data_IF_049359857951
#
_entry.id   IF_049359857951
#
_cell.length_a   1.000
_cell.length_b   1.000
_cell.length_c   1.000
_cell.angle_alpha   90.00
_cell.angle_beta   90.00
_cell.angle_gamma   90.00
#
_symmetry.space_group_name_H-M   'P 1'
#
loop_
_entity.id
_entity.type
_entity.pdbx_description
1 polymer ?
#
# COMPACT_ATOMS: atom_id res chain seq x y z
N UNK A 1 25.71 22.69 0.65
CA UNK A 1 26.43 22.46 2.15
C UNK A 1 27.87 23.24 1.99
N UNK A 2 27.49 24.60 1.64
CA UNK A 2 28.53 24.97 1.13
C UNK A 2 29.34 26.02 2.34
N UNK A 3 30.79 26.03 2.18
CA UNK A 3 31.90 26.55 2.88
C UNK A 3 31.68 26.04 4.67
N UNK A 4 31.45 25.47 5.17
CA UNK A 4 31.68 24.36 6.16
C UNK A 4 32.71 23.25 6.25
N UNK A 5 33.73 23.54 6.84
CA UNK A 5 34.79 22.21 7.22
C UNK A 5 33.59 21.15 7.52
N UNK A 6 33.88 20.13 6.23
CA UNK A 6 33.45 18.94 6.93
C UNK A 6 34.51 18.07 7.48
N UNK A 7 33.84 17.47 9.02
CA UNK A 7 34.45 17.14 9.65
C UNK A 7 34.36 15.26 9.84
N UNK A 8 34.64 14.82 9.37
CA UNK A 8 34.56 13.32 8.93
C UNK A 8 35.81 12.39 10.47
N UNK A 9 34.46 11.97 11.00
CA UNK A 9 35.64 11.13 12.41
C UNK A 9 36.55 9.82 11.89
N UNK A 10 37.41 9.01 12.52
CA UNK A 10 37.93 7.84 12.20
C UNK A 10 36.82 6.50 11.55
N UNK A 11 35.52 7.13 12.16
CA UNK A 11 34.51 5.85 12.03
C UNK A 11 33.84 6.09 10.74
N UNK A 12 34.08 7.34 9.99
CA UNK A 12 33.78 7.54 8.24
C UNK A 12 32.36 7.90 8.29
N UNK A 13 31.84 8.57 9.99
CA UNK A 13 30.70 8.77 10.19
C UNK A 13 31.04 10.73 10.15
N UNK A 14 30.18 11.75 9.46
CA UNK A 14 30.41 12.87 10.13
C UNK A 14 30.09 13.68 11.29
N UNK A 15 31.06 14.00 12.24
CA UNK A 15 30.80 14.16 13.44
C UNK A 15 29.83 15.05 14.01
N UNK A 16 29.30 16.13 13.07
CA UNK A 16 28.13 16.68 13.54
C UNK A 16 26.68 15.78 13.34
N UNK A 17 26.81 14.70 12.89
CA UNK A 17 25.02 13.79 13.04
C UNK A 17 25.92 12.78 13.95
N UNK A 18 27.23 12.85 14.93
CA UNK A 18 26.91 12.30 15.81
C UNK A 18 26.96 12.84 17.28
N UNK A 19 26.22 11.89 18.41
CA UNK A 19 26.26 13.02 19.96
C UNK A 19 27.35 13.46 20.33
N UNK A 20 28.57 12.58 19.92
CA UNK A 20 30.27 12.88 20.30
C UNK A 20 30.95 12.54 18.90
N UNK A 21 31.86 13.07 18.98
CA UNK A 21 33.45 12.56 17.63
C UNK A 21 33.43 11.07 17.81
N UNK A 22 33.12 10.41 16.64
CA UNK A 22 33.78 9.14 16.11
C UNK A 22 33.12 8.04 17.52
N UNK A 23 32.02 8.37 18.13
CA UNK A 23 31.25 7.55 18.80
C UNK A 23 30.20 6.87 18.54
N UNK A 24 29.47 6.63 16.93
CA UNK A 24 28.98 6.04 16.19
C UNK A 24 27.90 6.18 16.62
N UNK A 25 27.10 6.84 17.68
CA UNK A 25 25.64 7.45 17.98
C UNK A 25 25.34 8.37 17.14
N UNK A 26 24.41 8.43 16.05
CA UNK A 26 23.60 9.36 15.58
C UNK A 26 23.18 10.44 17.22
N UNK A 27 22.96 11.85 16.03
CA UNK A 27 22.42 12.76 17.15
C UNK A 27 20.83 13.30 17.01
N UNK A 28 20.46 12.07 16.19
CA UNK A 28 18.80 12.43 15.35
C UNK A 28 18.24 11.35 15.56
N UNK A 29 17.01 11.12 15.36
CA UNK A 29 16.25 9.62 15.21
C UNK A 29 15.62 9.73 14.28
N UNK A 30 16.08 8.61 13.31
CA UNK A 30 15.12 8.56 12.04
C UNK A 30 13.75 8.47 12.25
N UNK A 31 12.63 9.24 11.52
CA UNK A 31 11.52 9.11 11.17
C UNK A 31 11.03 7.49 10.91
N UNK A 32 10.12 7.08 11.70
CA UNK A 32 9.17 5.91 11.52
C UNK A 32 7.56 6.52 11.71
N UNK A 33 6.97 6.80 10.34
CA UNK A 33 5.94 7.45 10.52
C UNK A 33 4.31 6.64 11.00
N UNK A 34 4.76 5.14 10.03
CA UNK A 34 3.78 4.36 10.51
C UNK A 34 3.84 3.34 11.74
N UNK A 35 4.90 3.65 12.45
CA UNK A 35 5.81 2.88 14.31
C UNK A 35 5.90 1.53 14.21
N UNK A 36 5.79 0.91 12.55
CA UNK A 36 6.40 -0.77 12.61
C UNK A 36 7.60 -1.12 12.84
N UNK A 37 8.55 -0.29 12.64
CA UNK A 37 9.90 -0.62 13.41
C UNK A 37 10.63 -0.24 12.53
N UNK A 38 10.76 0.40 10.84
CA UNK A 38 11.02 0.60 9.97
C UNK A 38 11.31 1.75 9.96
N UNK A 39 12.66 2.99 9.65
CA UNK A 39 12.70 3.76 9.54
C UNK A 39 12.16 4.19 8.18
N UNK A 40 11.47 4.95 7.92
CA UNK A 40 11.23 6.12 6.55
C UNK A 40 12.11 5.77 5.42
N UNK A 41 13.62 6.25 5.76
CA UNK A 41 14.69 5.98 4.41
C UNK A 41 15.27 4.39 3.83
N UNK A 42 14.64 3.34 4.67
CA UNK A 42 15.03 2.21 4.40
C UNK A 42 13.40 1.29 4.09
N UNK A 43 12.47 1.92 4.68
CA UNK A 43 10.84 1.58 4.16
C UNK A 43 10.22 1.98 3.25
N UNK A 44 10.01 0.94 2.07
CA UNK A 44 8.94 1.63 0.84
C UNK A 44 7.89 1.65 0.89
N UNK A 45 7.26 2.01 2.26
CA UNK A 45 5.54 1.97 2.15
C UNK A 45 5.53 2.99 3.60
N UNK A 46 5.82 3.89 3.72
CA UNK A 46 6.77 4.87 4.95
C UNK A 46 5.18 5.28 6.25
N UNK A 47 4.30 4.67 5.74
CA UNK A 47 2.47 5.41 6.24
C UNK A 47 1.99 4.17 5.84
N UNK A 48 2.58 3.05 5.79
CA UNK A 48 1.67 1.63 5.78
C UNK A 48 0.03 2.01 5.40
N UNK A 49 0.10 2.64 3.81
CA UNK A 49 -1.42 2.58 3.32
C UNK A 49 -1.27 1.70 1.95
N UNK A 50 -0.51 1.00 1.98
CA UNK A 50 0.08 -0.28 0.90
C UNK A 50 0.19 0.34 -0.53
N UNK A 51 0.81 1.50 -0.46
CA UNK A 51 1.05 2.09 -1.58
C UNK A 51 2.69 2.78 -1.57
N UNK A 52 3.57 2.45 -2.08
CA UNK A 52 4.88 2.40 -2.35
C UNK A 52 5.31 3.87 -2.75
N UNK A 53 5.87 4.28 -1.59
CA UNK A 53 6.50 5.47 -1.20
C UNK A 53 6.89 6.41 -2.72
N UNK A 54 7.73 5.36 -3.07
CA UNK A 54 8.06 5.63 -4.71
C UNK A 54 7.12 6.17 -5.60
N UNK A 55 5.60 5.75 -5.67
CA UNK A 55 4.72 6.33 -6.10
C UNK A 55 4.20 7.57 -5.89
N UNK A 56 3.81 7.19 -4.65
CA UNK A 56 3.37 8.50 -3.42
C UNK A 56 3.83 10.16 -4.03
N UNK A 57 5.52 9.51 -3.95
CA UNK A 57 6.30 10.87 -3.95
C UNK A 57 6.20 11.33 -5.39
N UNK A 58 5.47 10.54 -6.42
CA UNK A 58 5.22 11.00 -7.83
C UNK A 58 6.33 10.82 -8.88
N UNK A 59 7.06 9.58 -8.58
CA UNK A 59 7.78 8.74 -9.09
C UNK A 59 7.12 7.21 -9.71
N UNK A 60 8.00 6.92 -11.26
CA UNK A 60 7.26 5.71 -12.10
C UNK A 60 7.99 4.30 -11.15
N UNK A 61 7.36 3.77 -11.08
CA UNK A 61 8.09 2.28 -10.66
C UNK A 61 7.27 1.08 -11.36
N UNK A 62 7.66 1.12 -12.80
CA UNK A 62 7.60 0.68 -13.52
C UNK A 62 6.76 -1.41 -13.46
N UNK A 63 7.53 -1.69 -12.73
CA UNK A 63 7.56 -3.06 -12.46
C UNK A 63 7.21 -3.34 -10.38
N UNK A 64 6.30 -2.33 -10.36
CA UNK A 64 5.74 -2.12 -9.25
C UNK A 64 7.01 -2.94 -7.99
N UNK A 65 7.73 -2.52 -7.27
CA UNK A 65 8.92 -3.52 -6.16
C UNK A 65 9.17 -2.68 -5.62
N UNK A 66 8.58 -0.84 -5.21
CA UNK A 66 8.49 -0.21 -4.22
C UNK A 66 9.87 0.61 -4.81
N UNK A 67 10.89 0.25 -5.89
CA UNK A 67 12.40 0.87 -5.63
C UNK A 67 12.11 2.03 -7.10
N UNK A 68 12.96 2.99 -7.02
CA UNK A 68 12.93 4.10 -8.02
C UNK A 68 13.47 3.42 -9.48
N UNK A 69 12.83 3.28 -10.28
CA UNK A 69 13.00 2.47 -11.71
C UNK A 69 13.16 1.55 -12.31
N UNK A 70 13.55 1.28 -13.14
CA UNK A 70 13.25 -0.04 -13.22
C UNK A 70 14.34 -1.20 -12.71
N UNK A 71 13.72 -2.48 -12.38
CA UNK A 71 14.56 -3.80 -11.96
C UNK A 71 16.16 -4.11 -12.87
N UNK A 72 17.07 -3.56 -12.24
CA UNK A 72 18.29 -3.46 -12.97
C UNK A 72 18.17 -1.55 -13.26
N UNK A 73 17.91 -0.99 -12.12
CA UNK A 73 18.37 0.63 -12.79
C UNK A 73 19.08 1.00 -13.28
N UNK A 74 19.57 2.26 -13.89
CA UNK A 74 20.77 2.80 -14.11
C UNK A 74 20.94 4.81 -13.48
N UNK A 75 22.46 4.47 -13.62
CA UNK A 75 22.24 6.09 -12.58
C UNK A 75 23.64 6.80 -13.36
N UNK A 76 23.50 8.02 -12.72
CA UNK A 76 24.36 8.73 -13.94
C UNK A 76 25.87 8.20 -13.41
N UNK A 77 26.86 9.57 -12.97
CA UNK A 77 28.25 9.23 -12.38
C UNK A 77 28.19 10.61 -10.65
N UNK A 78 26.67 10.91 -10.31
CA UNK A 78 26.55 10.82 -9.06
C UNK A 78 25.90 9.96 -8.31
N UNK A 79 25.16 8.61 -9.00
CA UNK A 79 24.61 7.73 -8.37
C UNK A 79 23.00 8.16 -8.23
N UNK A 80 23.06 9.23 -9.35
CA UNK A 80 21.04 9.59 -9.42
C UNK A 80 20.49 8.51 -10.47
N UNK A 81 19.11 8.21 -10.01
CA UNK A 81 18.45 6.98 -10.95
C UNK A 81 18.32 7.70 -12.25
N UNK A 82 18.10 7.48 -13.55
CA UNK A 82 18.05 7.74 -15.11
C UNK A 82 17.41 6.73 -15.23
N UNK A 83 17.22 5.79 -15.14
CA UNK A 83 16.38 4.29 -15.45
C UNK A 83 14.24 5.33 -15.42
N UNK A 84 13.87 4.79 -16.01
CA UNK A 84 12.29 5.09 -16.25
C UNK A 84 11.82 6.51 -16.31
N UNK A 85 11.16 7.21 -15.79
CA UNK A 85 11.36 8.90 -15.93
C UNK A 85 12.84 9.56 -14.86
N UNK A 86 13.72 8.67 -14.44
CA UNK A 86 14.53 8.59 -13.77
C UNK A 86 14.13 9.53 -12.06
N UNK A 87 15.20 10.16 -10.93
CA UNK A 87 14.65 10.96 -10.28
C UNK A 87 14.72 12.18 -10.24
N UNK A 88 13.50 12.85 -9.93
CA UNK A 88 12.66 14.55 -10.23
C UNK A 88 12.61 14.34 -9.07
N UNK A 89 12.07 15.92 -8.54
CA UNK A 89 11.68 16.71 -7.25
C UNK A 89 10.37 15.77 -7.05
N UNK A 90 10.50 14.95 -5.56
CA UNK A 90 9.91 14.40 -4.71
C UNK A 90 8.75 15.36 -4.39
N UNK A 91 7.91 14.66 -4.02
CA UNK A 91 6.33 15.51 -3.20
C UNK A 91 6.18 14.75 -1.87
N UNK A 92 5.66 15.20 -0.73
CA UNK A 92 5.79 14.53 0.48
C UNK A 92 4.39 13.90 1.16
N UNK A 93 3.63 13.16 -0.26
CA UNK A 93 2.42 12.27 -0.06
C UNK A 93 3.28 11.03 0.89
N UNK A 94 4.45 10.62 0.24
CA UNK A 94 4.67 9.06 1.07
C UNK A 94 4.75 9.09 2.47
N UNK A 95 4.34 10.18 3.32
CA UNK A 95 4.14 9.85 4.83
C UNK A 95 2.68 10.56 5.29
N UNK A 96 2.05 10.54 4.40
CA UNK A 96 0.70 10.83 4.94
C UNK A 96 -0.75 9.69 4.35
N UNK A 97 -1.18 9.01 5.03
CA UNK A 97 -1.56 7.82 4.24
C UNK A 97 -3.01 8.58 3.93
N UNK A 98 -2.77 8.23 2.71
CA UNK A 98 -4.27 7.88 1.50
C UNK A 98 -5.75 7.12 2.16
N UNK A 99 -6.71 8.24 2.85
CA UNK A 99 -7.84 8.03 3.20
C UNK A 99 -8.49 6.43 2.02
N UNK A 100 -9.41 5.45 2.79
CA UNK A 100 -10.02 4.83 1.71
C UNK A 100 -11.22 5.33 1.20
N UNK A 101 -10.72 5.56 -0.05
CA UNK A 101 -12.16 6.28 -1.07
C UNK A 101 -13.07 5.12 -1.42
N UNK A 102 -14.17 4.79 -1.36
CA UNK A 102 -14.72 3.99 -2.08
C UNK A 102 -16.16 4.85 -2.93
N UNK A 103 -15.33 4.66 -4.99
CA UNK A 103 -15.70 5.51 -5.35
C UNK A 103 -17.19 4.87 -6.26
N UNK A 104 -17.38 3.30 -5.96
CA UNK A 104 -18.67 2.92 -6.46
C UNK A 104 -19.02 1.45 -5.15
N UNK A 105 -19.91 1.95 -4.45
CA UNK A 105 -20.73 0.86 -3.69
C UNK A 105 -21.02 -0.50 -4.31
N UNK A 106 -20.48 -1.27 -3.71
CA UNK A 106 -20.88 -3.27 -4.47
C UNK A 106 -22.24 -2.88 -4.44
N UNK A 107 -22.99 -3.55 -5.55
CA UNK A 107 -24.47 -3.66 -6.32
C UNK A 107 -24.72 -4.67 -6.54
N UNK A 108 -25.48 -5.90 -6.36
CA UNK A 108 -26.02 -6.85 -6.70
C UNK A 108 -26.66 -6.51 -7.88
N UNK A 109 -26.42 -7.34 -8.99
CA UNK A 109 -27.43 -7.33 -10.09
C UNK A 109 -28.71 -8.70 -9.81
N UNK A 110 -29.98 -8.70 -10.28
CA UNK A 110 -30.71 -9.68 -10.43
C UNK A 110 -30.13 -10.56 -11.16
N UNK A 111 -30.55 -11.70 -11.04
CA UNK A 111 -29.71 -13.01 -11.10
C UNK A 111 -30.65 -14.30 -11.33
N UNK A 112 -30.90 -14.79 -12.40
CA UNK A 112 -31.13 -15.82 -12.48
C UNK A 112 -31.16 -17.43 -11.88
N UNK A 113 -31.79 -17.93 -10.91
CA UNK A 113 -31.22 -19.00 -10.67
C UNK A 113 -30.41 -20.22 -11.16
N UNK A 114 -29.14 -20.43 -10.24
CA UNK A 114 -28.08 -21.50 -11.24
C UNK A 114 -27.10 -20.70 -11.85
N UNK A 115 -27.31 -19.64 -11.98
CA UNK A 115 -26.67 -18.62 -13.25
C UNK A 115 -25.38 -18.18 -11.72
N UNK A 116 -24.64 -17.81 -12.45
CA UNK A 116 -23.41 -17.12 -11.87
C UNK A 116 -23.54 -15.38 -11.41
N UNK A 117 -23.36 -14.96 -10.50
CA UNK A 117 -23.49 -13.43 -10.37
C UNK A 117 -22.17 -12.51 -9.55
N UNK A 118 -21.90 -11.23 -9.73
CA UNK A 118 -21.04 -10.82 -9.07
C UNK A 118 -20.97 -9.68 -8.71
N UNK A 119 -20.71 -9.21 -7.41
CA UNK A 119 -20.99 -7.87 -6.83
C UNK A 119 -19.53 -7.71 -6.34
N UNK A 120 -19.18 -5.97 -7.21
CA UNK A 120 -17.67 -5.18 -7.18
C UNK A 120 -17.76 -4.40 -6.91
N UNK A 121 -17.19 -3.55 -5.84
CA UNK A 121 -16.84 -2.36 -5.47
C UNK A 121 -15.55 -1.75 -6.27
N UNK A 122 -15.64 -0.25 -6.09
CA UNK A 122 -14.36 0.41 -6.33
C UNK A 122 -14.28 1.50 -6.04
N UNK A 123 -12.66 1.05 -5.41
CA UNK A 123 -11.90 2.13 -4.14
C UNK A 123 -10.78 3.06 -5.04
N UNK A 124 -9.96 3.89 -4.25
CA UNK A 124 -8.74 3.85 -4.91
C UNK A 124 -7.62 3.16 -4.14
N UNK A 125 -7.34 2.37 -4.15
CA UNK A 125 -6.66 0.99 -4.72
C UNK A 125 -5.61 0.50 -2.90
N UNK A 126 -4.68 -0.14 -3.00
CA UNK A 126 -3.71 -0.01 -1.68
C UNK A 126 -4.80 -0.47 -0.42
N UNK A 127 -6.18 -1.39 -1.02
CA UNK A 127 -6.93 -1.89 0.63
C UNK A 127 -6.92 -3.37 0.21
N UNK A 128 -7.19 -3.99 1.01
CA UNK A 128 -7.13 -5.36 1.87
C UNK A 128 -8.54 -5.55 2.09
N UNK A 129 -8.81 -6.82 1.50
CA UNK A 129 -10.96 -6.70 1.10
C UNK A 129 -11.03 -8.08 2.71
N UNK A 130 -12.10 -8.20 2.85
CA UNK A 130 -13.07 -9.58 3.14
C UNK A 130 -14.49 -9.08 2.97
N UNK A 131 -15.22 -10.09 2.37
CA UNK A 131 -16.18 -10.56 2.05
C UNK A 131 -17.11 -11.05 3.52
N UNK A 132 -18.25 -10.39 3.85
CA UNK A 132 -19.47 -10.94 5.07
C UNK A 132 -20.69 -10.91 4.41
N UNK A 133 -21.02 -12.60 5.02
CA UNK A 133 -22.36 -12.55 4.41
C UNK A 133 -23.66 -12.82 5.72
N UNK A 134 -24.50 -11.98 5.46
CA UNK A 134 -25.83 -11.73 6.55
C UNK A 134 -26.94 -12.42 5.72
N UNK A 135 -27.79 -13.59 6.36
CA UNK A 135 -29.06 -14.08 6.28
C UNK A 135 -30.12 -13.78 6.39
N UNK A 136 -30.10 -12.98 7.74
CA UNK A 136 -31.31 -12.25 8.72
C UNK A 136 -30.59 -11.07 8.63
N UNK A 137 -29.96 -10.08 7.74
CA UNK A 137 -29.83 -8.83 7.68
C UNK A 137 -29.17 -8.35 9.09
N UNK A 138 -28.90 -8.88 10.27
CA UNK A 138 -28.12 -8.81 11.51
C UNK A 138 -27.16 -9.60 12.08
N UNK A 139 -26.71 -10.80 11.85
CA UNK A 139 -25.84 -11.24 11.87
C UNK A 139 -24.97 -10.90 10.73
N UNK A 140 -23.78 -11.00 10.88
CA UNK A 140 -22.82 -11.52 9.85
C UNK A 140 -21.36 -12.59 9.88
N UNK A 141 -21.40 -13.26 8.73
CA UNK A 141 -20.33 -14.26 8.86
C UNK A 141 -19.30 -13.80 7.77
N UNK A 142 -18.39 -14.49 8.06
CA UNK A 142 -16.91 -14.23 7.18
C UNK A 142 -16.95 -15.22 6.20
N UNK A 143 -16.83 -14.71 5.22
CA UNK A 143 -16.61 -16.08 3.75
C UNK A 143 -15.44 -16.28 3.73
N UNK A 144 -15.64 -17.15 3.08
CA UNK A 144 -14.04 -18.27 2.88
C UNK A 144 -14.31 -18.31 1.44
N UNK A 145 -13.49 -18.74 0.62
CA UNK A 145 -13.93 -19.53 -1.12
C UNK A 145 -14.03 -21.11 -0.98
N UNK A 146 -15.10 -21.11 -1.24
CA UNK A 146 -15.87 -22.44 -1.29
C UNK A 146 -16.07 -22.21 -2.45
N UNK A 147 -17.42 -24.21 -2.65
CA UNK A 147 -18.16 -23.97 -4.26
C UNK A 147 -18.97 -22.89 -4.88
N UNK A 148 -19.75 -21.89 -3.62
CA UNK A 148 -20.26 -20.97 -4.29
C UNK A 148 -19.69 -19.87 -3.81
N UNK A 149 -18.74 -19.16 -3.08
CA UNK A 149 -17.94 -18.49 -3.33
C UNK A 149 -16.53 -17.94 -3.23
N UNK A 150 -16.59 -17.32 -4.44
CA UNK A 150 -14.80 -16.60 -4.93
C UNK A 150 -14.77 -15.43 -4.65
N UNK A 151 -13.40 -15.33 -4.41
CA UNK A 151 -13.00 -13.73 -4.49
C UNK A 151 -13.69 -12.64 -3.26
N UNK A 152 -13.50 -13.90 -2.17
CA UNK A 152 -14.00 -13.06 -1.07
C UNK A 152 -12.60 -11.86 -0.34
N UNK A 153 -11.78 -12.01 -0.97
CA UNK A 153 -10.78 -10.80 -0.54
C UNK A 153 -9.87 -9.88 -1.60
N UNK A 154 -11.25 -9.68 -2.56
CA UNK A 154 -10.22 -9.00 -3.27
C UNK A 154 -12.06 -7.70 -4.04
N UNK A 155 -11.36 -7.08 -4.77
CA UNK A 155 -12.69 -6.00 -5.08
C UNK A 155 -14.16 -6.71 -5.48
N UNK A 156 -13.90 -7.75 -6.31
CA UNK A 156 -14.87 -8.88 -6.20
C UNK A 156 -15.23 -9.72 -5.88
N UNK A 157 -16.58 -10.19 -5.43
CA UNK A 157 -17.33 -11.44 -4.82
C UNK A 157 -17.89 -11.98 -5.97
N UNK A 158 -17.73 -13.74 -5.89
CA UNK A 158 -18.40 -13.92 -7.59
C UNK A 158 -19.05 -14.91 -6.12
N UNK A 159 -20.57 -14.94 -6.78
CA UNK A 159 -21.54 -16.37 -6.34
C UNK A 159 -21.73 -17.18 -7.72
N UNK A 160 -21.77 -18.26 -7.49
CA UNK A 160 -21.89 -19.06 -8.37
C UNK A 160 -23.06 -20.42 -7.82
N UNK A 161 -23.31 -20.66 -9.69
CA UNK A 161 -25.05 -21.09 -9.16
C UNK A 161 -25.99 -20.71 -7.87
N UNK A 162 -25.97 -19.32 -7.88
CA UNK A 162 -27.36 -19.13 -7.39
C UNK A 162 -28.71 -19.61 -6.98
N UNK A 163 -28.84 -19.76 -5.88
CA UNK A 163 -30.21 -20.51 -5.13
C UNK A 163 -31.44 -19.31 -4.78
N UNK A 164 -32.90 -20.27 -5.24
CA UNK A 164 -33.62 -19.26 -4.71
C UNK A 164 -33.82 -18.79 -2.86
N UNK A 165 -32.98 -19.93 -2.50
CA UNK A 165 -32.93 -19.85 -0.62
C UNK A 165 -32.27 -18.75 -0.34
N UNK A 166 -31.28 -17.43 -1.41
CA UNK A 166 -30.31 -16.95 -1.52
C UNK A 166 -30.90 -15.81 -1.86
N UNK A 167 -31.99 -15.62 -1.99
CA UNK A 167 -33.07 -14.06 -2.21
C UNK A 167 -33.24 -13.63 -0.87
N UNK A 168 -32.81 -12.15 -0.78
CA UNK A 168 -32.82 -11.55 0.78
C UNK A 168 -31.33 -11.49 1.19
N UNK A 169 -30.39 -12.04 1.07
CA UNK A 169 -29.18 -12.38 1.66
C UNK A 169 -28.51 -10.89 1.24
N UNK A 170 -27.99 -10.27 2.31
CA UNK A 170 -26.65 -9.43 2.13
C UNK A 170 -25.44 -9.41 2.51
N UNK A 171 -24.96 -8.68 1.35
CA UNK A 171 -23.07 -8.72 1.69
C UNK A 171 -22.83 -7.66 1.73
N UNK A 172 -21.51 -7.51 2.78
CA UNK A 172 -20.63 -6.78 2.91
C UNK A 172 -19.22 -7.00 2.61
N UNK A 173 -18.67 -6.11 2.57
CA UNK A 173 -16.72 -5.67 2.29
C UNK A 173 -16.36 -4.85 3.58
N UNK A 174 -15.01 -5.37 4.07
CA UNK A 174 -14.35 -4.74 5.13
C UNK A 174 -13.28 -4.10 4.12
N UNK A 175 -12.92 -2.99 4.43
CA UNK A 175 -11.50 -2.56 3.98
C UNK A 175 -10.60 -2.15 4.53
N UNK A 176 -9.26 -2.50 4.98
CA UNK A 176 -8.63 -2.19 5.50
C UNK A 176 -7.20 -1.76 4.51
N UNK A 177 -6.50 -0.47 5.00
CA UNK A 177 -5.11 -0.36 4.60
C UNK A 177 -4.11 -1.24 5.23
#
# INVERSE_FOLDING_TARGET
IDGVPISFGTNGLFDSLETAPDNGKLNYTGTDTDTDGTLNYIDLDSDNDSCFDVLEAGFNDPDNNGILGNNAFTVDAKGKVTSGIGYTTPNNNYVIATPILITTQPQAAPTCELENTSITLLDNGGNTYQWELSTDGTTWTILSNDATYSGVTTKTLVATSVKNSMNGYKYRVQLNK
#
